data_IF_905722352790
#
_entry.id   IF_905722352790
#
_cell.length_a   1.000
_cell.length_b   1.000
_cell.length_c   1.000
_cell.angle_alpha   90.00
_cell.angle_beta   90.00
_cell.angle_gamma   90.00
#
_symmetry.space_group_name_H-M   'P 1'
#
loop_
_entity.id
_entity.type
_entity.pdbx_description
1 polymer ?
#
# COMPACT_ATOMS: atom_id res chain seq x y z
N UNK A 1 6.01 10.58 20.29
CA UNK A 1 5.82 9.47 19.11
C UNK A 1 7.04 10.10 17.93
N UNK A 2 7.03 9.58 17.54
CA UNK A 2 8.09 9.50 16.13
C UNK A 2 8.00 9.93 14.69
N UNK A 3 8.46 10.76 14.40
CA UNK A 3 7.52 11.35 13.08
C UNK A 3 7.70 9.83 11.66
N UNK A 4 6.61 9.51 11.35
CA UNK A 4 6.62 8.36 10.54
C UNK A 4 6.59 8.84 9.24
N UNK A 5 5.85 9.53 8.45
CA UNK A 5 5.82 10.35 7.49
C UNK A 5 6.26 12.00 7.38
N UNK A 6 6.90 12.45 6.81
CA UNK A 6 7.21 13.94 6.48
C UNK A 6 7.13 14.04 5.04
N UNK A 7 6.19 15.28 4.26
CA UNK A 7 6.18 15.53 2.80
C UNK A 7 5.88 17.19 3.17
N UNK A 8 7.01 17.58 2.37
CA UNK A 8 7.68 18.59 2.41
C UNK A 8 7.77 19.67 1.02
N UNK A 9 6.57 20.39 0.85
CA UNK A 9 6.35 20.92 -0.33
C UNK A 9 6.40 20.52 -1.85
N UNK A 10 4.95 19.39 -1.55
CA UNK A 10 5.50 18.53 -3.02
C UNK A 10 4.40 18.97 -3.76
N UNK A 11 5.44 19.00 -4.91
CA UNK A 11 4.01 19.66 -5.87
C UNK A 11 4.24 18.45 -7.55
N UNK A 12 3.55 18.24 -8.23
CA UNK A 12 3.05 16.77 -9.36
C UNK A 12 2.31 17.84 -10.12
N UNK A 13 2.92 17.77 -11.07
CA UNK A 13 2.24 18.31 -12.32
C UNK A 13 2.12 16.92 -13.83
N UNK A 14 0.89 17.10 -14.13
CA UNK A 14 1.33 15.97 -15.20
C UNK A 14 0.61 17.13 -16.50
N UNK A 15 1.59 17.13 -17.82
CA UNK A 15 0.72 18.14 -18.89
C UNK A 15 0.56 19.39 -18.30
N UNK A 16 -0.48 19.81 -18.20
CA UNK A 16 -0.71 21.43 -17.71
C UNK A 16 -1.67 21.02 -16.38
N UNK A 17 -2.04 20.11 -15.51
CA UNK A 17 -2.31 19.90 -14.35
C UNK A 17 -1.71 19.54 -13.45
N UNK A 18 -1.74 20.55 -12.85
CA UNK A 18 -1.54 20.10 -11.10
C UNK A 18 -2.17 19.14 -10.48
N UNK A 19 -1.55 18.09 -10.26
CA UNK A 19 -2.52 16.77 -9.01
C UNK A 19 -2.11 17.23 -7.64
N UNK A 20 -0.86 18.00 -7.55
CA UNK A 20 -0.70 17.99 -5.94
C UNK A 20 0.49 19.75 -5.99
N UNK A 21 -0.12 20.73 -5.02
CA UNK A 21 0.84 21.94 -5.60
C UNK A 21 1.22 22.52 -4.06
N UNK A 22 2.37 22.31 -3.94
CA UNK A 22 2.74 22.49 -3.23
C UNK A 22 2.16 22.44 -1.69
N UNK A 23 2.09 20.71 -1.16
CA UNK A 23 1.74 20.26 -0.35
C UNK A 23 2.71 19.47 1.08
N UNK A 24 2.79 20.09 2.03
CA UNK A 24 3.57 19.65 3.24
C UNK A 24 2.41 18.85 4.34
N UNK A 25 2.84 17.97 5.16
CA UNK A 25 2.18 16.85 5.86
C UNK A 25 3.32 16.70 6.87
N UNK A 26 3.09 16.20 8.21
CA UNK A 26 3.52 15.36 9.05
C UNK A 26 2.98 14.28 9.76
N UNK A 27 3.18 13.07 9.19
CA UNK A 27 2.23 12.06 10.27
C UNK A 27 3.18 10.90 11.21
N UNK A 28 2.91 11.08 12.88
CA UNK A 28 3.37 10.59 13.52
C UNK A 28 3.33 8.95 13.68
N UNK A 29 3.91 8.00 14.26
CA UNK A 29 3.76 6.45 14.36
C UNK A 29 2.49 6.42 15.27
N UNK A 30 1.67 5.05 14.77
CA UNK A 30 0.47 4.96 15.73
C UNK A 30 -0.41 5.25 15.68
N UNK A 31 -0.61 5.67 14.78
CA UNK A 31 -2.06 6.60 14.34
C UNK A 31 -2.69 6.46 13.17
N UNK A 32 -4.20 5.96 12.98
CA UNK A 32 -4.82 5.76 11.94
C UNK A 32 -5.53 7.34 11.45
N UNK A 33 -5.07 7.88 10.36
CA UNK A 33 -4.86 9.06 9.40
C UNK A 33 -6.13 8.67 8.36
N UNK A 34 -7.34 9.36 8.12
CA UNK A 34 -7.69 9.53 7.45
C UNK A 34 -7.76 10.59 5.96
N UNK A 35 -7.34 10.43 5.01
CA UNK A 35 -7.13 11.29 3.59
C UNK A 35 -7.89 11.71 2.76
N UNK A 36 -9.04 12.77 3.23
CA UNK A 36 -10.32 13.20 2.79
C UNK A 36 -10.42 14.20 1.45
N UNK A 37 -10.89 14.10 0.67
CA UNK A 37 -11.77 14.97 -0.18
C UNK A 37 -11.92 14.84 -1.40
N UNK A 38 -12.33 15.38 -2.59
CA UNK A 38 -13.24 15.20 -3.69
C UNK A 38 -12.46 14.17 -4.40
N UNK A 39 -12.83 13.46 -5.50
CA UNK A 39 -12.21 12.23 -6.84
C UNK A 39 -11.57 14.07 -7.28
N UNK A 40 -10.45 13.48 -7.48
CA UNK A 40 -9.70 14.36 -8.86
C UNK A 40 -8.28 15.48 -7.57
N UNK A 41 -8.48 15.32 -6.43
CA UNK A 41 -8.28 16.29 -5.64
C UNK A 41 -6.20 15.67 -4.92
N UNK A 42 -5.93 14.71 -5.69
CA UNK A 42 -4.51 14.08 -5.73
C UNK A 42 -4.59 13.44 -4.42
N UNK A 43 -5.62 12.58 -3.70
CA UNK A 43 -5.22 11.74 -2.70
C UNK A 43 -4.43 10.27 -3.55
N UNK A 44 -4.91 9.78 -4.58
CA UNK A 44 -3.64 8.66 -5.12
C UNK A 44 -2.91 8.77 -5.47
N UNK A 45 -2.32 10.35 -6.12
CA UNK A 45 -1.04 10.66 -6.77
C UNK A 45 -0.43 10.73 -5.58
N UNK A 46 -0.81 11.17 -4.26
CA UNK A 46 0.18 11.39 -2.76
C UNK A 46 0.81 10.11 -2.65
N UNK A 47 -0.42 9.40 -2.41
CA UNK A 47 -0.35 7.71 -2.13
C UNK A 47 1.03 7.09 -2.76
N UNK A 48 0.78 7.34 -4.17
CA UNK A 48 1.29 6.89 -5.41
C UNK A 48 2.90 7.26 -4.49
N UNK A 49 3.05 8.55 -3.89
CA UNK A 49 4.38 8.99 -4.30
C UNK A 49 5.14 8.26 -3.00
N UNK A 50 4.29 8.16 -2.04
CA UNK A 50 4.79 7.78 -1.12
C UNK A 50 4.83 6.71 -1.07
N UNK A 51 4.61 5.80 -1.39
CA UNK A 51 5.03 3.99 -1.97
C UNK A 51 5.98 4.15 -2.68
N UNK A 52 6.72 5.57 -3.21
CA UNK A 52 7.66 5.30 -4.07
C UNK A 52 7.09 4.84 -6.05
N UNK A 53 5.99 4.50 -6.10
CA UNK A 53 5.55 4.29 -7.52
C UNK A 53 5.44 5.39 -8.31
N UNK A 54 5.35 6.74 -8.09
CA UNK A 54 5.72 8.20 -8.79
C UNK A 54 6.45 8.74 -8.47
N UNK A 55 7.95 9.25 -9.12
CA UNK A 55 9.16 9.62 -9.16
C UNK A 55 9.64 11.25 -9.44
N UNK A 56 9.18 11.43 -10.52
CA UNK A 56 8.40 12.35 -10.89
C UNK A 56 7.88 13.44 -10.17
N UNK A 57 8.34 14.23 -9.21
CA UNK A 57 7.68 15.60 -8.25
C UNK A 57 8.38 16.16 -7.50
N UNK A 58 8.21 17.67 -8.13
CA UNK A 58 9.41 18.79 -7.20
C UNK A 58 9.00 18.44 -5.26
N UNK A 59 9.70 18.74 -4.54
CA UNK A 59 9.72 18.45 -2.98
C UNK A 59 10.16 17.44 -2.50
N UNK A 60 10.10 17.32 -1.52
CA UNK A 60 10.40 16.05 -0.74
C UNK A 60 9.71 14.55 0.37
N UNK A 61 9.79 13.78 0.29
CA UNK A 61 9.20 12.77 0.85
C UNK A 61 9.73 12.03 1.67
N UNK A 62 9.47 11.87 3.09
CA UNK A 62 10.59 10.96 4.17
C UNK A 62 9.69 10.53 4.55
N UNK A 63 10.39 8.57 4.67
CA UNK A 63 9.65 7.74 5.31
C UNK A 63 10.28 7.24 6.59
N UNK A 64 9.86 7.30 7.80
CA UNK A 64 10.74 6.79 8.73
C UNK A 64 12.74 7.38 8.81
N UNK A 65 12.33 9.18 8.32
CA UNK A 65 13.46 9.64 8.25
C UNK A 65 14.52 9.38 7.05
N UNK A 66 13.72 8.62 5.96
CA UNK A 66 14.65 8.14 5.13
C UNK A 66 13.49 8.61 3.81
N UNK A 67 14.45 8.73 2.20
CA UNK A 67 13.79 8.94 1.35
C UNK A 67 13.33 7.63 0.80
N UNK A 68 12.21 8.24 0.18
CA UNK A 68 11.30 7.26 -0.60
C UNK A 68 12.20 6.26 -1.72
N UNK A 69 12.47 4.88 -1.41
CA UNK A 69 13.14 4.19 -2.15
C UNK A 69 13.21 2.67 -1.53
N UNK A 70 13.68 1.47 -1.64
CA UNK A 70 13.95 0.55 -1.59
C UNK A 70 13.51 0.24 -0.10
N UNK A 71 14.42 0.84 0.86
CA UNK A 71 14.60 0.78 2.43
C UNK A 71 13.09 1.14 3.15
N UNK A 72 12.03 2.17 2.51
CA UNK A 72 11.11 2.65 2.96
C UNK A 72 10.10 1.90 2.28
N UNK A 73 9.91 0.93 1.29
CA UNK A 73 9.19 -0.27 0.99
C UNK A 73 9.46 -0.98 1.74
N UNK A 74 10.26 -1.50 2.51
CA UNK A 74 10.19 -2.63 3.23
C UNK A 74 9.20 -2.43 4.71
N UNK A 75 8.50 -1.26 4.83
CA UNK A 75 8.58 -0.90 5.98
C UNK A 75 6.55 0.05 5.79
N UNK A 76 6.63 -0.11 4.77
CA UNK A 76 5.35 1.13 3.78
C UNK A 76 4.65 -0.94 3.28
N UNK A 77 3.04 -0.59 3.41
CA UNK A 77 2.14 -1.71 3.46
C UNK A 77 1.15 -1.05 2.29
N UNK A 78 1.33 -1.37 1.14
CA UNK A 78 0.32 -0.43 0.91
C UNK A 78 -0.79 -1.68 -0.09
N UNK A 79 -1.99 -1.09 -0.32
CA UNK A 79 -2.93 -1.56 -0.71
C UNK A 79 -3.92 -0.92 -2.18
N UNK A 80 -3.73 -1.59 -3.26
CA UNK A 80 -3.82 -0.77 -4.50
C UNK A 80 -5.27 -0.76 -4.64
N UNK A 81 -6.10 0.08 -5.38
CA UNK A 81 -7.65 -0.12 -5.43
C UNK A 81 -7.90 -1.05 -6.54
N UNK A 82 -7.06 -1.51 -7.43
CA UNK A 82 -6.98 -3.13 -8.40
C UNK A 82 -6.36 -4.19 -7.89
N UNK A 83 -7.34 -5.49 -8.78
CA UNK A 83 -6.66 -6.47 -8.44
C UNK A 83 -5.62 -6.96 -9.05
N UNK A 84 -4.11 -7.34 -9.01
CA UNK A 84 -2.90 -7.08 -9.66
C UNK A 84 -2.58 -7.92 -9.86
N UNK A 85 -3.21 -9.55 -9.23
CA UNK A 85 -2.75 -10.88 -9.22
C UNK A 85 -3.38 -11.82 -10.59
N UNK A 86 -2.80 -12.08 -11.04
CA UNK A 86 -3.13 -13.13 -12.46
C UNK A 86 -4.17 -14.10 -12.15
N UNK A 87 -5.08 -14.11 -12.89
CA UNK A 87 -6.26 -14.98 -12.78
C UNK A 87 -6.06 -16.58 -12.37
N UNK A 88 -5.03 -16.91 -13.33
CA UNK A 88 -4.19 -18.68 -13.17
C UNK A 88 -3.69 -18.72 -11.81
N UNK A 89 -3.18 -17.98 -10.95
CA UNK A 89 -2.97 -18.24 -10.16
C UNK A 89 -3.58 -17.94 -8.74
N UNK A 90 -3.12 -19.46 -7.84
CA UNK A 90 -3.62 -20.01 -6.55
C UNK A 90 -3.40 -19.09 -5.34
N UNK A 91 -4.16 -18.71 -4.58
CA UNK A 91 -4.25 -18.01 -3.47
C UNK A 91 -2.35 -18.82 -2.56
N UNK A 92 -2.50 -20.03 -2.64
CA UNK A 92 -1.23 -20.50 -2.62
C UNK A 92 0.19 -19.71 -2.52
N UNK A 93 0.38 -19.47 -4.32
CA UNK A 93 1.25 -19.26 -4.92
C UNK A 93 1.55 -17.84 -4.47
N UNK A 94 0.34 -17.17 -4.66
CA UNK A 94 0.09 -15.87 -3.87
C UNK A 94 0.72 -15.53 -2.59
N UNK A 95 0.80 -16.26 -1.51
CA UNK A 95 1.12 -16.55 -0.80
C UNK A 95 2.43 -16.78 -0.45
N UNK A 96 3.16 -17.64 -0.89
CA UNK A 96 4.36 -18.25 -1.34
C UNK A 96 5.06 -16.86 -1.91
N UNK A 97 5.15 -16.13 -2.89
CA UNK A 97 5.34 -15.29 -3.45
C UNK A 97 5.59 -13.92 -2.54
N UNK A 98 4.64 -13.91 -1.55
CA UNK A 98 4.40 -12.58 -0.30
C UNK A 98 5.67 -12.93 0.59
N UNK A 99 5.70 -14.54 1.05
CA UNK A 99 6.54 -15.02 2.02
C UNK A 99 8.33 -14.82 1.73
N UNK A 100 8.52 -14.78 0.37
CA UNK A 100 9.73 -14.74 -0.39
C UNK A 100 10.03 -13.33 -0.60
N UNK A 101 9.23 -12.20 -0.88
CA UNK A 101 9.13 -10.73 -1.09
C UNK A 101 9.31 -10.13 0.07
N UNK A 102 8.35 -10.37 1.31
CA UNK A 102 8.34 -9.57 2.33
C UNK A 102 8.50 -10.22 3.46
N UNK A 103 10.22 -10.04 3.94
CA UNK A 103 10.59 -11.01 5.20
C UNK A 103 9.88 -10.73 6.60
N UNK A 104 9.17 -9.21 6.72
CA UNK A 104 7.78 -9.20 7.77
C UNK A 104 6.44 -9.77 7.95
N UNK A 105 6.38 -10.42 6.30
CA UNK A 105 5.08 -10.66 6.29
C UNK A 105 4.77 -12.14 6.88
N UNK A 106 3.26 -11.94 7.75
CA UNK A 106 3.01 -13.14 9.01
C UNK A 106 2.35 -13.50 8.54
N UNK A 107 2.60 -15.16 7.56
CA UNK A 107 1.34 -16.19 7.27
C UNK A 107 0.70 -16.59 7.69
N UNK A 108 0.79 -16.87 9.29
CA UNK A 108 -0.07 -17.37 10.23
C UNK A 108 -1.46 -16.18 10.56
N UNK A 109 -1.04 -15.63 10.26
CA UNK A 109 -1.97 -14.42 10.37
C UNK A 109 -2.95 -13.93 9.48
N UNK A 110 -2.19 -13.97 8.04
CA UNK A 110 -2.72 -13.85 6.87
C UNK A 110 -3.69 -15.26 6.79
N UNK A 111 -3.53 -16.23 7.15
CA UNK A 111 -4.34 -17.41 6.87
C UNK A 111 -5.29 -17.05 7.87
N UNK A 112 -5.27 -17.13 9.70
CA UNK A 112 -6.43 -16.62 10.22
C UNK A 112 -7.28 -15.82 9.60
N UNK A 113 -6.43 -15.02 8.92
CA UNK A 113 -7.68 -13.59 8.78
C UNK A 113 -8.68 -14.01 7.05
N UNK A 114 -7.73 -14.99 6.62
CA UNK A 114 -8.22 -15.50 5.32
C UNK A 114 -9.29 -16.54 5.55
N UNK A 115 -9.28 -17.57 6.65
CA UNK A 115 -10.12 -18.64 7.01
C UNK A 115 -11.64 -17.67 8.26
N UNK A 116 -11.25 -16.35 8.61
CA UNK A 116 -12.13 -15.26 8.82
C UNK A 116 -13.49 -14.79 7.75
N UNK A 117 -12.82 -14.59 6.63
CA UNK A 117 -13.20 -14.24 5.25
C UNK A 117 -13.57 -15.67 4.46
N UNK A 118 -13.80 -16.78 5.03
CA UNK A 118 -13.64 -17.90 3.99
C UNK A 118 -13.38 -18.11 3.02
N UNK A 119 -12.38 -17.90 2.57
CA UNK A 119 -11.65 -17.75 1.47
C UNK A 119 -10.10 -18.97 1.69
N UNK A 120 -10.24 -20.29 0.90
CA UNK A 120 -9.71 -21.53 0.85
C UNK A 120 -8.31 -21.15 0.31
N UNK A 121 -7.24 -21.18 0.45
CA UNK A 121 -5.97 -21.28 -0.01
C UNK A 121 -5.92 -22.25 -1.49
N UNK A 122 -6.82 -23.08 -2.07
CA UNK A 122 -6.94 -24.43 -2.97
C UNK A 122 -7.86 -23.23 -3.85
N UNK A 123 -8.18 -22.32 -3.66
CA UNK A 123 -8.86 -21.46 -4.87
C UNK A 123 -7.37 -20.51 -5.94
N UNK A 124 -8.27 -20.20 -7.04
CA UNK A 124 -7.91 -19.66 -8.01
C UNK A 124 -8.19 -18.08 -8.00
N UNK A 125 -7.67 -17.27 -8.04
CA UNK A 125 -7.81 -15.97 -8.57
C UNK A 125 -9.11 -15.78 -9.10
N UNK A 126 -8.85 -15.96 -10.39
CA UNK A 126 -10.68 -16.52 -11.26
C UNK A 126 -11.59 -16.57 -10.75
N UNK A 127 -11.66 -17.45 -9.76
CA UNK A 127 -13.17 -18.13 -9.28
C UNK A 127 -13.29 -17.32 -7.85
N UNK A 128 -12.84 -16.37 -7.46
CA UNK A 128 -13.11 -15.15 -6.55
C UNK A 128 -14.09 -13.52 -6.76
N UNK A 129 -14.95 -14.02 -6.03
CA UNK A 129 -15.67 -12.80 -6.74
C UNK A 129 -14.72 -11.36 -6.42
N UNK A 130 -15.24 -10.13 -6.62
CA UNK A 130 -14.52 -9.05 -6.30
C UNK A 130 -14.59 -8.86 -5.37
N UNK A 131 -15.40 -8.93 -3.83
CA UNK A 131 -15.38 -9.07 -2.60
C UNK A 131 -14.52 -10.06 -2.24
N UNK A 132 -14.10 -10.64 -2.79
CA UNK A 132 -13.24 -12.40 -2.18
C UNK A 132 -12.02 -11.58 -2.50
N UNK A 133 -11.83 -11.30 -3.79
CA UNK A 133 -10.23 -10.78 -4.02
C UNK A 133 -9.97 -9.62 -3.23
N UNK A 134 -10.74 -8.37 -3.02
CA UNK A 134 -10.44 -7.09 -2.36
C UNK A 134 -10.17 -7.96 -0.65
N UNK A 135 -10.91 -8.82 0.08
CA UNK A 135 -10.90 -9.44 1.22
C UNK A 135 -9.72 -10.15 1.44
N UNK A 136 -9.11 -10.83 0.34
CA UNK A 136 -7.50 -11.43 0.34
C UNK A 136 -6.71 -9.97 0.50
N UNK A 137 -6.57 -9.32 -0.75
CA UNK A 137 -5.64 -8.68 -0.37
C UNK A 137 -5.51 -8.06 0.54
N UNK A 138 -6.52 -7.52 1.53
CA UNK A 138 -6.66 -7.15 2.73
C UNK A 138 -6.07 -7.57 3.74
N UNK A 139 -5.86 -9.08 3.69
CA UNK A 139 -5.70 -10.11 4.44
C UNK A 139 -3.98 -9.97 4.19
N UNK A 140 -3.60 -10.28 3.19
CA UNK A 140 -1.87 -9.79 2.34
C UNK A 140 -1.20 -8.76 3.00
N UNK A 141 -2.29 -7.60 3.26
CA UNK A 141 -1.50 -5.89 3.38
C UNK A 141 -1.53 -6.24 4.78
N UNK A 142 -2.85 -6.81 5.67
CA UNK A 142 -2.81 -6.65 7.16
C UNK A 142 -1.74 -7.33 7.92
N UNK A 143 -1.67 -8.54 6.58
CA UNK A 143 -0.56 -9.61 7.74
C UNK A 143 1.22 -9.19 7.27
N UNK A 144 1.32 -7.45 6.87
CA UNK A 144 2.53 -7.21 6.90
C UNK A 144 2.96 -6.54 8.20
N UNK A 145 3.75 -6.71 9.28
CA UNK A 145 4.64 -5.89 9.91
C UNK A 145 5.04 -4.40 9.71
N UNK A 146 4.39 -3.75 8.45
CA UNK A 146 5.12 -2.87 8.26
C UNK A 146 4.60 -1.27 8.89
N UNK A 147 5.70 -0.20 8.94
CA UNK A 147 5.55 1.09 10.20
C UNK A 147 4.22 2.24 9.53
N UNK A 148 4.00 1.85 8.05
CA UNK A 148 2.84 2.75 7.33
C UNK A 148 2.21 1.87 6.10
#
# INVERSE_FOLDING_TARGET
MSELLKVTNVTKKYHHFKALNNVSMTLESGKIIGLLGPNGSGKTTLIKIINGLLKDYEGEVLVDGKNVGIDSRKIISYLPDENYFQDWMYIKDVLSIFSDLYEDFDKENCLTLMNRFKLDKGMKIKEMSKGMKEKFQLSLVMSRKAKL
#
